data_IF_796476072975
#
_entry.id   IF_796476072975
#
_cell.length_a   1.000
_cell.length_b   1.000
_cell.length_c   1.000
_cell.angle_alpha   90.00
_cell.angle_beta   90.00
_cell.angle_gamma   90.00
#
_symmetry.space_group_name_H-M   'P 1'
#
loop_
_entity.id
_entity.type
_entity.pdbx_description
1 polymer ?
#
# COMPACT_ATOMS: atom_id res chain seq x y z
N UNK A 1 -20.37 -81.39 35.79
CA UNK A 1 -18.90 -82.52 35.53
C UNK A 1 -18.32 -82.41 34.70
N UNK A 2 -17.00 -82.09 34.92
CA UNK A 2 -16.09 -81.62 33.73
C UNK A 2 -15.91 -83.13 32.41
N UNK A 3 -14.90 -82.51 31.68
CA UNK A 3 -13.57 -82.33 31.30
C UNK A 3 -13.62 -81.35 29.87
N UNK A 4 -13.07 -80.47 29.56
CA UNK A 4 -11.33 -79.95 29.56
C UNK A 4 -11.65 -79.64 27.80
N UNK A 5 -10.74 -78.37 27.62
CA UNK A 5 -9.62 -78.12 26.34
C UNK A 5 -9.00 -78.32 26.05
N UNK A 6 -8.08 -79.01 25.43
CA UNK A 6 -6.73 -78.94 24.73
C UNK A 6 -6.25 -79.01 23.69
N UNK A 7 -5.33 -78.07 22.23
CA UNK A 7 -4.60 -78.14 21.52
C UNK A 7 -4.09 -79.44 20.61
N UNK A 8 -3.93 -79.48 19.79
CA UNK A 8 -2.81 -80.04 18.82
C UNK A 8 -2.76 -79.00 17.11
N UNK A 9 -1.99 -78.32 17.47
CA UNK A 9 -0.37 -78.89 16.11
C UNK A 9 -1.27 -78.96 14.71
N UNK A 10 -0.77 -78.03 14.09
CA UNK A 10 0.81 -77.71 13.26
C UNK A 10 1.10 -78.52 11.95
N UNK A 11 1.88 -78.40 11.08
CA UNK A 11 3.25 -78.78 9.79
C UNK A 11 2.48 -77.67 8.87
N UNK A 12 3.75 -76.52 8.94
CA UNK A 12 5.26 -76.30 8.24
C UNK A 12 4.79 -76.63 6.44
N UNK A 13 5.03 -75.69 6.08
CA UNK A 13 6.01 -75.57 4.42
C UNK A 13 7.13 -74.56 4.63
N UNK A 14 7.88 -74.90 3.97
CA UNK A 14 9.22 -74.79 3.98
C UNK A 14 9.68 -72.98 2.79
N UNK A 15 10.27 -72.21 3.66
CA UNK A 15 11.09 -71.43 2.47
C UNK A 15 12.47 -70.61 3.25
N UNK A 16 13.86 -71.29 3.05
CA UNK A 16 15.03 -70.75 3.26
C UNK A 16 15.46 -69.59 3.19
N UNK A 17 15.82 -69.04 4.54
CA UNK A 17 16.52 -67.64 4.03
C UNK A 17 17.86 -67.79 4.44
N UNK A 18 18.75 -67.87 3.81
CA UNK A 18 20.08 -67.65 3.72
C UNK A 18 20.81 -66.29 4.45
N UNK A 19 21.56 -66.80 5.46
CA UNK A 19 21.92 -66.51 6.98
C UNK A 19 23.26 -65.24 6.01
N UNK A 20 23.30 -64.19 5.90
CA UNK A 20 24.84 -63.65 5.64
C UNK A 20 24.66 -62.51 6.97
N UNK A 21 25.55 -62.56 8.27
CA UNK A 21 26.16 -61.85 9.27
C UNK A 21 26.91 -60.17 8.66
N UNK A 22 26.04 -59.02 8.67
CA UNK A 22 26.36 -57.74 8.73
C UNK A 22 26.19 -57.56 9.85
N UNK A 23 27.26 -57.82 10.75
CA UNK A 23 27.56 -56.76 12.23
C UNK A 23 27.57 -55.23 12.13
N UNK A 24 26.05 -54.91 12.09
CA UNK A 24 26.08 -53.37 12.28
C UNK A 24 26.52 -52.81 13.78
N UNK A 25 27.54 -52.53 14.02
CA UNK A 25 27.84 -52.43 15.24
C UNK A 25 26.63 -51.18 15.74
N UNK A 26 26.01 -50.89 16.73
CA UNK A 26 25.18 -49.76 17.42
C UNK A 26 26.01 -49.02 17.83
N UNK A 27 26.88 -47.73 17.46
CA UNK A 27 27.29 -46.52 17.60
C UNK A 27 26.50 -45.38 18.32
N UNK A 28 25.35 -45.84 19.30
CA UNK A 28 24.95 -45.04 19.60
C UNK A 28 25.83 -43.51 20.25
N UNK A 29 26.06 -43.20 19.67
CA UNK A 29 27.01 -41.73 19.63
C UNK A 29 25.36 -40.71 20.50
N UNK A 30 25.52 -40.80 21.81
CA UNK A 30 24.53 -40.15 23.10
C UNK A 30 25.01 -38.95 23.05
N UNK A 31 24.51 -37.96 22.28
CA UNK A 31 24.55 -36.55 22.40
C UNK A 31 24.32 -36.44 23.38
N UNK A 32 25.61 -35.71 24.77
CA UNK A 32 25.26 -35.38 25.73
C UNK A 32 24.55 -34.15 25.63
N UNK A 33 23.14 -33.81 25.79
CA UNK A 33 22.60 -32.38 25.79
C UNK A 33 23.58 -31.45 26.89
N UNK A 34 24.72 -31.16 26.74
CA UNK A 34 24.84 -29.85 27.52
C UNK A 34 23.80 -29.21 27.94
N UNK A 35 23.29 -29.40 29.10
CA UNK A 35 22.79 -28.78 30.31
C UNK A 35 23.64 -27.27 30.22
N UNK A 36 23.86 -26.52 29.56
CA UNK A 36 24.37 -24.96 29.77
C UNK A 36 22.92 -24.44 31.13
N UNK A 37 23.23 -24.28 31.83
CA UNK A 37 22.80 -23.68 32.91
C UNK A 37 22.60 -22.37 32.24
N UNK A 38 20.92 -21.76 32.21
CA UNK A 38 19.60 -20.71 31.72
C UNK A 38 20.77 -19.56 32.41
N UNK A 39 21.52 -19.03 32.53
CA UNK A 39 21.59 -17.21 32.90
C UNK A 39 20.78 -16.61 31.89
N UNK A 40 19.56 -16.32 32.53
CA UNK A 40 18.43 -15.50 32.12
C UNK A 40 19.59 -14.31 31.49
N UNK A 41 19.11 -13.47 30.11
CA UNK A 41 20.06 -12.49 29.87
C UNK A 41 19.57 -11.52 30.97
N UNK A 42 20.09 -10.76 31.32
CA UNK A 42 19.86 -9.61 32.59
C UNK A 42 19.55 -8.69 31.37
N UNK A 43 18.23 -7.93 31.39
CA UNK A 43 17.56 -7.07 30.90
C UNK A 43 18.61 -5.74 31.35
N UNK A 44 19.64 -5.42 30.69
CA UNK A 44 20.36 -3.88 31.40
C UNK A 44 18.98 -3.14 31.29
N UNK A 45 18.94 -1.86 31.74
CA UNK A 45 17.36 -0.87 31.21
C UNK A 45 18.32 -0.31 30.14
N UNK A 46 17.29 -0.16 29.10
CA UNK A 46 17.95 0.70 28.32
C UNK A 46 18.12 2.08 28.14
N UNK A 47 18.73 2.67 29.19
CA UNK A 47 19.18 4.48 29.24
C UNK A 47 19.83 4.85 28.25
N UNK A 48 19.81 4.02 27.27
CA UNK A 48 20.33 5.44 26.02
C UNK A 48 20.02 7.19 26.23
N UNK A 49 20.43 7.11 27.08
CA UNK A 49 20.53 9.02 27.35
C UNK A 49 21.78 9.14 26.92
N UNK A 50 22.13 8.98 25.70
CA UNK A 50 23.43 9.58 25.14
C UNK A 50 23.04 10.66 23.81
N UNK A 51 23.51 11.40 23.17
CA UNK A 51 23.50 12.12 21.97
C UNK A 51 23.49 10.84 20.78
N UNK A 52 23.12 10.87 19.70
CA UNK A 52 22.98 9.65 18.80
C UNK A 52 24.44 9.63 18.62
N UNK A 53 25.00 8.50 18.57
CA UNK A 53 26.55 7.90 17.82
C UNK A 53 26.78 8.82 16.49
N UNK A 54 27.74 9.00 16.50
CA UNK A 54 27.80 9.99 15.06
C UNK A 54 28.27 8.64 13.61
N UNK A 55 27.63 8.96 12.54
CA UNK A 55 27.76 8.11 11.37
C UNK A 55 28.72 7.28 11.25
N UNK A 56 28.85 6.30 11.15
CA UNK A 56 30.35 5.79 10.91
C UNK A 56 30.85 5.92 9.79
N UNK A 57 31.88 6.71 9.56
CA UNK A 57 32.90 6.94 8.49
C UNK A 57 33.44 5.58 8.24
N UNK A 58 33.60 5.58 6.50
CA UNK A 58 33.91 4.16 5.72
C UNK A 58 35.55 4.01 6.19
N UNK A 59 35.49 2.74 6.59
CA UNK A 59 37.06 2.09 6.53
C UNK A 59 37.67 2.99 5.66
N UNK A 60 39.42 2.99 6.19
CA UNK A 60 40.27 3.70 5.38
C UNK A 60 39.83 3.17 3.33
N UNK A 61 39.98 1.76 4.02
CA UNK A 61 40.23 1.12 2.53
C UNK A 61 38.84 1.09 1.69
N UNK A 62 37.91 1.76 2.19
CA UNK A 62 36.95 2.63 1.05
C UNK A 62 36.88 3.71 0.66
N UNK A 63 37.97 4.69 1.14
CA UNK A 63 38.54 6.33 0.25
C UNK A 63 38.84 6.31 -0.54
N UNK A 64 39.17 5.18 -1.10
CA UNK A 64 39.94 5.51 -2.62
C UNK A 64 39.79 3.88 -3.96
N UNK A 65 38.20 3.70 -3.38
CA UNK A 65 37.32 2.92 -4.63
C UNK A 65 37.48 3.26 -5.89
N UNK A 66 38.06 3.21 -6.93
CA UNK A 66 38.15 3.08 -8.13
C UNK A 66 36.79 3.33 -8.88
N UNK A 67 35.69 2.15 -8.25
CA UNK A 67 34.40 2.38 -8.88
C UNK A 67 33.51 3.30 -8.33
N UNK A 68 34.11 4.20 -7.40
CA UNK A 68 33.27 5.19 -6.76
C UNK A 68 33.72 6.50 -7.58
N UNK A 69 34.42 6.88 -8.50
CA UNK A 69 35.10 7.66 -9.14
C UNK A 69 34.54 8.65 -10.35
N UNK A 70 33.21 7.37 -10.88
CA UNK A 70 32.02 7.89 -11.48
C UNK A 70 30.95 8.31 -11.16
N UNK A 71 30.44 8.56 -9.41
CA UNK A 71 29.26 8.85 -9.71
C UNK A 71 29.76 10.40 -9.06
N UNK A 72 30.53 10.97 -8.77
CA UNK A 72 30.53 12.64 -8.94
C UNK A 72 31.22 13.15 -9.67
N UNK A 73 30.84 12.62 -11.06
CA UNK A 73 30.85 13.40 -12.10
C UNK A 73 29.70 13.83 -12.91
N UNK A 74 28.50 13.13 -12.03
CA UNK A 74 26.82 13.92 -12.87
C UNK A 74 26.02 14.85 -11.67
N UNK A 75 27.02 15.37 -10.62
CA UNK A 75 26.25 16.32 -10.32
C UNK A 75 27.13 17.91 -11.01
N UNK A 76 26.10 18.51 -11.74
CA UNK A 76 26.39 19.68 -12.56
C UNK A 76 26.33 21.00 -11.15
N UNK A 77 26.71 22.09 -11.28
CA UNK A 77 27.33 22.81 -9.78
C UNK A 77 26.24 23.99 -9.86
N UNK A 78 25.03 23.76 -9.07
CA UNK A 78 24.25 25.32 -8.49
C UNK A 78 24.00 24.86 -7.05
N UNK A 79 24.92 25.33 -6.37
CA UNK A 79 24.98 26.04 -4.84
C UNK A 79 26.38 25.61 -4.20
N UNK A 80 26.77 26.47 -4.14
CA UNK A 80 27.66 27.22 -3.75
C UNK A 80 28.88 28.20 -3.64
N UNK A 81 28.26 29.82 -4.26
CA UNK A 81 29.00 31.06 -3.76
C UNK A 81 27.93 32.09 -3.33
N UNK A 82 28.05 32.42 -1.92
CA UNK A 82 27.39 33.76 -1.27
C UNK A 82 28.36 32.92 0.03
N UNK A 83 29.22 34.16 0.17
CA UNK A 83 30.08 35.04 1.20
C UNK A 83 31.23 36.39 0.83
N UNK A 84 31.01 37.29 1.42
CA UNK A 84 31.74 38.25 1.12
C UNK A 84 32.24 38.96 0.11
N UNK A 85 32.72 39.82 -0.08
CA UNK A 85 32.00 41.69 0.28
C UNK A 85 31.94 42.77 -0.67
N UNK A 86 31.92 43.80 -0.43
CA UNK A 86 30.72 44.85 -0.46
C UNK A 86 30.78 45.98 -1.74
N UNK A 87 29.30 46.70 -1.85
CA UNK A 87 29.31 48.07 -2.72
C UNK A 87 27.73 48.25 -2.84
N UNK A 88 27.87 50.06 -2.44
CA UNK A 88 26.74 50.76 -2.31
C UNK A 88 25.78 50.63 -4.11
N UNK A 89 24.69 50.41 -2.98
CA UNK A 89 23.53 51.57 -3.89
C UNK A 89 22.15 51.05 -3.75
N UNK A 90 21.12 52.08 -3.47
CA UNK A 90 20.00 51.65 -2.72
C UNK A 90 18.83 51.29 -3.71
N UNK A 91 18.04 49.90 -3.27
CA UNK A 91 16.66 49.99 -3.19
C UNK A 91 15.94 49.49 -2.21
N UNK A 92 15.68 50.28 -1.27
CA UNK A 92 14.77 49.48 -0.07
C UNK A 92 13.37 48.96 -0.21
N UNK A 93 13.25 47.58 -0.73
CA UNK A 93 12.17 46.79 -0.98
C UNK A 93 12.11 46.09 0.49
N UNK A 94 11.08 46.30 1.42
CA UNK A 94 10.93 46.26 3.02
C UNK A 94 10.13 44.15 2.79
N UNK A 95 11.14 43.49 2.08
CA UNK A 95 10.97 42.33 2.67
C UNK A 95 10.11 41.89 4.10
N UNK A 96 8.57 42.06 3.99
CA UNK A 96 8.32 41.65 5.66
C UNK A 96 8.58 40.28 5.93
N UNK A 97 9.47 39.67 6.68
CA UNK A 97 9.71 38.48 6.80
C UNK A 97 8.50 38.53 8.06
N UNK A 98 7.77 37.15 7.26
CA UNK A 98 6.87 36.88 7.79
C UNK A 98 7.06 35.38 8.52
N UNK A 99 6.91 35.63 10.38
CA UNK A 99 7.31 34.37 10.88
C UNK A 99 6.15 33.39 10.74
N UNK A 100 6.13 32.29 10.16
CA UNK A 100 5.21 31.37 10.23
C UNK A 100 4.57 31.19 11.16
N UNK A 101 2.87 31.09 11.37
CA UNK A 101 2.34 31.48 12.54
C UNK A 101 1.89 30.63 13.66
N UNK A 102 3.14 30.40 14.40
CA UNK A 102 2.95 29.07 15.41
C UNK A 102 1.77 28.52 15.80
N UNK A 103 1.49 29.34 16.04
CA UNK A 103 0.13 28.46 16.64
C UNK A 103 -1.38 28.59 16.42
N UNK A 104 -2.35 27.81 16.05
CA UNK A 104 -3.70 27.76 16.03
C UNK A 104 -4.33 29.04 16.09
N UNK A 105 -4.64 29.74 15.46
CA UNK A 105 -5.24 31.15 15.35
C UNK A 105 -6.88 31.25 15.03
N UNK A 106 -7.82 29.89 15.02
CA UNK A 106 -9.10 29.87 15.01
C UNK A 106 -9.54 29.07 16.02
N UNK A 107 -10.75 29.11 16.55
CA UNK A 107 -11.43 28.28 17.65
C UNK A 107 -12.16 27.07 16.96
N UNK A 108 -13.44 27.96 16.47
CA UNK A 108 -14.18 27.12 15.99
C UNK A 108 -13.97 26.65 14.60
N UNK A 109 -14.96 25.38 14.14
CA UNK A 109 -14.39 24.77 12.71
C UNK A 109 -15.61 24.51 12.35
N UNK A 110 -16.53 25.33 11.36
CA UNK A 110 -18.01 25.05 10.72
C UNK A 110 -18.14 24.46 9.43
N UNK A 111 -18.98 24.01 8.91
CA UNK A 111 -19.25 23.73 7.94
C UNK A 111 -20.79 24.46 7.38
N UNK A 112 -20.58 25.18 6.49
CA UNK A 112 -21.47 26.24 6.07
C UNK A 112 -21.96 25.77 4.24
N UNK A 113 -23.35 25.71 4.73
CA UNK A 113 -24.29 25.46 3.19
C UNK A 113 -24.12 26.60 2.23
N UNK A 114 -23.80 26.62 1.22
CA UNK A 114 -24.43 27.25 0.02
C UNK A 114 -24.73 26.69 -1.13
N UNK A 115 -25.38 27.72 -2.37
CA UNK A 115 -25.91 27.55 -3.21
C UNK A 115 -25.04 26.58 -4.08
N UNK A 116 -23.44 26.62 -4.07
CA UNK A 116 -22.73 25.58 -5.08
C UNK A 116 -21.70 24.79 -3.77
N UNK A 117 -22.61 24.21 -2.77
CA UNK A 117 -22.03 23.15 -2.20
C UNK A 117 -21.84 24.13 -0.61
N UNK A 118 -20.70 23.07 0.02
CA UNK A 118 -20.65 23.05 1.54
C UNK A 118 -19.22 24.01 1.08
N UNK A 119 -18.90 25.01 2.41
CA UNK A 119 -17.59 25.66 2.76
C UNK A 119 -17.31 25.15 3.91
N UNK A 120 -16.36 25.16 4.76
CA UNK A 120 -15.64 24.80 5.47
C UNK A 120 -14.98 26.37 6.31
N UNK A 121 -15.48 26.56 7.55
CA UNK A 121 -15.20 27.72 7.74
C UNK A 121 -14.38 27.38 9.28
N UNK A 122 -13.17 28.15 9.66
CA UNK A 122 -12.05 28.58 10.36
C UNK A 122 -12.76 30.00 11.40
N UNK A 123 -13.62 29.89 12.33
CA UNK A 123 -14.21 30.77 12.84
C UNK A 123 -15.32 31.36 11.85
N UNK A 124 -15.05 32.31 11.01
CA UNK A 124 -15.61 32.76 10.21
C UNK A 124 -15.04 33.02 8.93
N UNK A 125 -13.57 32.36 8.60
CA UNK A 125 -12.98 32.59 7.44
C UNK A 125 -12.78 31.41 6.58
N UNK A 126 -13.01 31.56 5.18
CA UNK A 126 -13.14 29.53 4.45
C UNK A 126 -12.11 29.28 4.16
N UNK A 127 -11.58 27.95 4.45
CA UNK A 127 -10.54 27.55 4.21
C UNK A 127 -10.66 27.81 3.30
N UNK A 128 -9.22 27.79 2.58
CA UNK A 128 -8.18 28.01 1.10
C UNK A 128 -7.38 27.42 0.57
N UNK A 129 -7.19 26.85 -0.24
CA UNK A 129 -6.18 25.98 -1.26
C UNK A 129 -5.21 26.88 -1.48
N UNK A 130 -3.72 26.37 -1.43
CA UNK A 130 -2.59 26.73 -1.39
C UNK A 130 -2.53 27.60 -3.16
N UNK A 131 -3.46 27.75 -4.00
CA UNK A 131 -3.81 28.61 -4.55
C UNK A 131 -4.60 29.69 -4.78
N UNK A 132 -4.88 29.69 -3.30
CA UNK A 132 -5.78 30.73 -2.95
C UNK A 132 -7.41 30.66 -3.12
N UNK A 133 -7.64 29.98 -3.70
CA UNK A 133 -9.10 29.95 -4.25
C UNK A 133 -9.54 29.14 -3.02
N UNK A 134 -10.89 29.32 -2.59
CA UNK A 134 -11.77 28.82 -1.56
C UNK A 134 -12.00 27.79 -2.02
N UNK A 135 -12.32 26.93 -0.95
CA UNK A 135 -12.63 24.97 -1.02
C UNK A 135 -13.58 24.73 -0.82
N UNK A 136 -14.65 24.53 -2.03
CA UNK A 136 -16.03 24.30 -2.09
C UNK A 136 -16.23 22.78 -2.22
N UNK A 137 -16.68 22.62 -1.53
CA UNK A 137 -17.27 20.35 -1.39
C UNK A 137 -18.45 20.54 -2.20
N UNK A 138 -18.91 19.63 -3.46
CA UNK A 138 -19.75 19.31 -3.71
C UNK A 138 -21.35 18.78 -2.81
N UNK A 139 -22.36 19.99 -2.99
CA UNK A 139 -23.78 19.58 -2.05
C UNK A 139 -24.25 18.37 -2.03
N UNK A 140 -23.71 17.13 -2.75
CA UNK A 140 -23.83 15.61 -2.84
C UNK A 140 -22.52 15.56 -1.52
N UNK A 141 -21.82 15.80 -1.16
CA UNK A 141 -20.78 15.02 -0.90
C UNK A 141 -20.26 16.19 0.81
N UNK A 142 -21.70 16.23 1.47
CA UNK A 142 -21.71 16.18 2.92
C UNK A 142 -20.71 15.54 3.58
N UNK A 143 -20.43 14.65 3.64
CA UNK A 143 -19.51 13.52 4.94
C UNK A 143 -18.28 13.91 4.86
N UNK A 144 -17.72 14.31 2.94
CA UNK A 144 -16.55 14.48 3.05
C UNK A 144 -16.69 16.05 3.29
N UNK A 145 -17.40 17.09 3.61
CA UNK A 145 -17.55 18.35 3.99
C UNK A 145 -16.93 18.26 5.62
N UNK A 146 -18.12 17.26 6.31
CA UNK A 146 -17.94 17.13 7.47
C UNK A 146 -16.38 16.87 8.07
N UNK A 147 -16.40 15.83 7.35
CA UNK A 147 -14.92 15.09 7.90
C UNK A 147 -13.96 15.98 7.73
N UNK A 148 -13.49 16.80 6.47
CA UNK A 148 -12.73 17.89 6.65
C UNK A 148 -12.68 18.82 7.86
N UNK A 149 -13.77 19.35 7.95
CA UNK A 149 -14.34 20.46 9.30
C UNK A 149 -13.79 19.35 10.61
N UNK A 150 -13.33 18.30 10.57
CA UNK A 150 -12.79 17.58 11.52
C UNK A 150 -11.32 17.51 11.77
N UNK A 151 -10.78 17.44 10.48
CA UNK A 151 -9.57 17.52 9.92
C UNK A 151 -9.00 19.15 10.45
N UNK A 152 -9.32 19.69 10.53
CA UNK A 152 -8.86 20.88 10.77
C UNK A 152 -9.48 20.97 12.42
N UNK A 153 -10.48 20.76 12.95
CA UNK A 153 -10.55 20.94 14.15
C UNK A 153 -9.54 20.17 15.25
N UNK A 154 -8.72 19.20 14.56
CA UNK A 154 -7.65 18.12 15.06
C UNK A 154 -6.55 19.30 14.65
N UNK A 155 -6.41 19.99 14.36
CA UNK A 155 -5.39 20.89 14.33
C UNK A 155 -4.69 21.35 15.87
N UNK A 156 -3.41 21.34 15.86
CA UNK A 156 -3.03 21.88 17.01
C UNK A 156 -2.24 23.18 16.98
N UNK A 157 -1.87 23.54 15.50
CA UNK A 157 -1.11 24.83 14.96
C UNK A 157 -0.78 24.62 13.51
N UNK A 158 -1.42 25.84 12.51
CA UNK A 158 -1.32 26.78 11.58
C UNK A 158 -0.49 25.66 11.00
N UNK A 159 1.13 25.16 11.37
CA UNK A 159 1.79 24.39 10.53
C UNK A 159 1.77 23.42 10.06
N UNK A 160 0.75 22.39 11.00
CA UNK A 160 0.08 21.11 10.97
C UNK A 160 -0.72 21.18 9.59
N UNK A 161 -1.84 22.16 9.26
CA UNK A 161 -2.44 22.71 7.92
C UNK A 161 -1.50 22.40 6.78
N UNK A 162 0.46 22.41 7.20
CA UNK A 162 1.23 22.32 5.80
C UNK A 162 1.39 20.85 5.48
N UNK A 163 1.62 20.33 6.50
CA UNK A 163 1.20 18.35 6.45
C UNK A 163 0.34 17.89 5.92
N UNK A 164 0.46 17.42 4.78
CA UNK A 164 -0.36 16.30 4.23
C UNK A 164 -0.93 15.29 4.53
N UNK A 165 -0.10 14.26 5.75
CA UNK A 165 -0.31 13.46 6.24
C UNK A 165 -1.53 13.72 7.72
N UNK A 166 -1.73 15.23 8.12
CA UNK A 166 -2.62 15.49 8.83
C UNK A 166 -3.55 16.45 8.73
N UNK A 167 -3.51 16.61 7.16
CA UNK A 167 -4.23 17.30 6.07
C UNK A 167 -5.19 16.61 4.46
N UNK A 168 -5.26 15.27 5.26
CA UNK A 168 -5.66 14.38 3.79
C UNK A 168 -6.48 14.59 2.97
N UNK A 169 -7.83 14.27 3.36
CA UNK A 169 -9.05 15.21 2.78
C UNK A 169 -9.36 16.39 2.07
N UNK A 170 -8.43 17.64 3.37
CA UNK A 170 -8.40 18.83 2.49
C UNK A 170 -7.49 18.77 1.14
N UNK A 171 -6.39 18.31 1.35
CA UNK A 171 -5.40 18.00 -0.10
C UNK A 171 -5.97 17.45 -1.10
N UNK A 172 -6.80 16.09 -0.91
CA UNK A 172 -7.25 15.90 -1.67
C UNK A 172 -8.63 16.42 -2.34
N UNK A 173 -9.20 16.82 -1.82
CA UNK A 173 -10.32 17.61 -1.95
C UNK A 173 -9.73 18.71 -3.15
N UNK A 174 -8.71 19.68 -2.74
CA UNK A 174 -8.03 20.57 -3.30
C UNK A 174 -7.92 19.89 -4.53
N UNK A 175 -6.58 18.79 -5.09
CA UNK A 175 -6.47 17.97 -6.03
C UNK A 175 -7.98 17.58 -6.94
N UNK A 176 -8.81 16.93 -6.59
CA UNK A 176 -10.25 17.00 -7.22
C UNK A 176 -10.69 17.92 -8.16
N UNK A 177 -10.40 19.83 -7.32
CA UNK A 177 -10.76 20.99 -7.42
C UNK A 177 -10.20 21.65 -8.23
N UNK A 178 -8.84 21.36 -8.62
CA UNK A 178 -7.20 21.88 -9.91
C UNK A 178 -7.54 20.89 -10.89
N UNK A 179 -8.29 19.35 -10.88
CA UNK A 179 -8.35 18.67 -12.17
C UNK A 179 -10.10 19.76 -13.02
N UNK A 180 -10.68 19.82 -11.50
CA UNK A 180 -12.32 21.00 -11.95
C UNK A 180 -11.78 22.05 -13.08
N UNK A 181 -10.86 22.46 -12.61
CA UNK A 181 -10.71 23.63 -12.73
C UNK A 181 -9.96 23.51 -14.26
N UNK A 182 -8.72 22.98 -14.34
CA UNK A 182 -7.96 22.61 -15.72
C UNK A 182 -8.92 22.03 -16.59
N UNK A 183 -10.24 21.38 -16.58
CA UNK A 183 -11.12 21.11 -17.43
C UNK A 183 -12.08 21.68 -17.88
N UNK A 184 -12.21 23.11 -16.56
CA UNK A 184 -13.18 24.16 -17.26
C UNK A 184 -12.46 25.08 -18.12
N UNK A 185 -10.89 24.94 -18.16
CA UNK A 185 -9.92 26.03 -19.11
C UNK A 185 -9.76 24.73 -20.35
N UNK A 186 -10.25 23.66 -20.70
CA UNK A 186 -9.79 22.87 -21.74
C UNK A 186 -8.31 21.81 -21.59
N UNK A 187 -7.68 22.29 -19.96
CA UNK A 187 -6.53 21.54 -20.05
C UNK A 187 -6.52 20.12 -19.61
N UNK A 188 -5.98 19.49 -20.31
CA UNK A 188 -5.72 17.98 -19.94
C UNK A 188 -4.53 17.73 -18.87
N UNK A 189 -3.40 18.58 -18.44
CA UNK A 189 -1.94 18.02 -18.48
C UNK A 189 -1.75 17.14 -16.95
N UNK A 190 -3.07 17.87 -15.83
CA UNK A 190 -3.09 16.65 -14.52
C UNK A 190 -3.71 15.76 -15.19
N UNK A 191 -5.01 15.23 -15.50
CA UNK A 191 -5.61 13.93 -16.27
C UNK A 191 -4.52 13.07 -16.65
N UNK A 192 -3.71 13.67 -17.96
CA UNK A 192 -2.31 12.99 -18.32
C UNK A 192 -1.36 12.50 -17.73
N UNK A 193 -1.36 13.53 -16.83
CA UNK A 193 -0.37 12.98 -15.15
C UNK A 193 -0.45 11.92 -14.75
N UNK A 194 -1.92 11.54 -14.46
CA UNK A 194 -2.70 10.98 -13.61
C UNK A 194 -2.57 9.53 -14.64
N UNK A 195 -2.81 9.55 -15.87
CA UNK A 195 -3.22 8.54 -16.59
C UNK A 195 -1.68 7.58 -16.84
N UNK A 196 -0.70 8.63 -16.68
CA UNK A 196 0.74 8.04 -17.23
C UNK A 196 1.14 7.59 -16.03
N UNK A 197 0.54 7.86 -14.73
CA UNK A 197 0.79 7.07 -13.42
C UNK A 197 0.35 6.01 -13.42
N UNK A 198 -0.77 6.31 -13.54
CA UNK A 198 -1.81 4.86 -13.67
C UNK A 198 -1.45 3.98 -14.71
N UNK A 199 -1.09 3.71 -15.46
CA UNK A 199 -0.37 2.65 -16.54
C UNK A 199 1.21 2.50 -16.30
N UNK A 200 1.74 3.12 -15.58
CA UNK A 200 3.00 2.26 -15.28
C UNK A 200 2.84 1.93 -13.75
N UNK A 201 1.98 1.96 -12.77
CA UNK A 201 1.45 1.69 -11.98
C UNK A 201 0.93 -0.25 -12.67
N UNK A 202 -0.06 -0.06 -13.74
CA UNK A 202 0.11 -1.16 -14.02
C UNK A 202 0.43 -2.13 -14.92
N UNK A 203 1.82 -1.77 -15.32
CA UNK A 203 2.72 -2.24 -15.58
C UNK A 203 3.46 -3.13 -14.74
N UNK A 204 3.41 -2.48 -13.23
CA UNK A 204 4.20 -3.26 -11.90
C UNK A 204 2.83 -3.91 -10.92
N UNK A 205 1.63 -3.95 -11.33
CA UNK A 205 0.76 -4.20 -10.78
C UNK A 205 0.77 -4.94 -9.22
N UNK A 206 0.90 -4.35 -8.29
CA UNK A 206 1.07 -5.66 -6.86
C UNK A 206 0.15 -7.03 -7.10
N UNK A 207 -1.11 -6.70 -7.60
CA UNK A 207 -2.45 -8.02 -7.63
C UNK A 207 -1.74 -8.80 -9.24
N UNK A 208 -0.91 -8.03 -9.63
CA UNK A 208 -0.20 -8.81 -11.40
C UNK A 208 1.35 -9.30 -11.14
N UNK A 209 1.86 -9.51 -10.20
CA UNK A 209 3.04 -9.77 -9.60
C UNK A 209 3.28 -10.89 -8.60
N UNK A 210 3.04 -12.05 -9.17
CA UNK A 210 2.59 -13.39 -8.39
C UNK A 210 4.61 -13.84 -8.27
N UNK A 211 4.27 -14.78 -7.10
CA UNK A 211 5.38 -15.68 -6.84
C UNK A 211 5.45 -16.80 -7.80
N UNK A 212 6.95 -16.97 -8.07
CA UNK A 212 7.12 -17.89 -9.19
C UNK A 212 6.37 -19.35 -8.70
N UNK A 213 5.65 -20.11 -9.58
CA UNK A 213 5.63 -21.66 -9.55
C UNK A 213 6.34 -22.41 -8.57
N UNK A 214 7.62 -22.70 -8.99
CA UNK A 214 8.74 -23.08 -8.54
C UNK A 214 9.30 -22.45 -7.67
N UNK A 215 9.73 -22.07 -6.46
CA UNK A 215 10.65 -22.12 -5.74
C UNK A 215 11.61 -22.62 -5.36
N UNK A 216 12.89 -22.17 -6.15
CA UNK A 216 13.88 -22.31 -6.85
C UNK A 216 14.77 -22.43 -4.77
N UNK A 217 14.18 -21.74 -4.27
CA UNK A 217 14.69 -21.62 -2.61
C UNK A 217 14.00 -22.30 -1.36
N UNK A 218 12.93 -22.81 -1.72
CA UNK A 218 12.66 -23.91 -0.65
C UNK A 218 12.01 -25.30 -1.48
N UNK A 219 13.04 -26.09 -1.67
CA UNK A 219 12.47 -27.27 -2.43
C UNK A 219 11.45 -27.76 -1.45
N UNK A 220 11.49 -27.56 -0.02
CA UNK A 220 10.26 -28.54 1.06
C UNK A 220 9.26 -27.80 0.90
N UNK A 221 8.91 -26.78 -0.12
CA UNK A 221 7.56 -25.74 0.16
C UNK A 221 6.35 -27.18 -0.72
N UNK A 222 7.04 -27.77 -1.55
CA UNK A 222 5.26 -28.63 -1.59
C UNK A 222 5.96 -30.29 -0.89
N UNK A 223 7.10 -30.21 -0.28
CA UNK A 223 6.87 -31.55 0.49
C UNK A 223 6.89 -31.49 1.89
N UNK A 224 6.57 -30.31 2.61
CA UNK A 224 6.22 -30.26 3.85
C UNK A 224 4.91 -29.53 4.20
N UNK A 225 4.37 -29.03 3.45
CA UNK A 225 3.36 -28.16 3.16
C UNK A 225 1.89 -29.39 3.52
N UNK A 226 1.38 -29.44 4.58
CA UNK A 226 0.07 -30.31 4.69
C UNK A 226 -0.65 -30.47 3.46
N UNK A 227 -1.77 -31.74 2.90
CA UNK A 227 -1.88 -30.84 1.54
C UNK A 227 -3.36 -30.06 1.86
N UNK A 228 -3.98 -29.96 3.22
CA UNK A 228 -4.93 -28.64 3.05
C UNK A 228 -4.42 -27.28 3.50
N UNK A 229 -3.06 -26.83 3.14
CA UNK A 229 -2.60 -25.54 3.43
C UNK A 229 -2.20 -24.78 2.01
N UNK A 230 -3.18 -23.56 1.63
CA UNK A 230 -2.74 -23.38 0.50
C UNK A 230 -1.47 -22.18 0.54
N UNK A 231 -0.57 -22.56 -0.48
CA UNK A 231 0.40 -21.29 -0.86
C UNK A 231 0.45 -19.91 -1.04
N UNK A 232 1.07 -19.04 -1.18
CA UNK A 232 1.06 -17.56 -1.25
C UNK A 232 1.08 -17.49 -2.28
N UNK A 233 1.41 -18.50 -3.49
CA UNK A 233 0.85 -18.28 -4.97
C UNK A 233 -0.41 -18.30 -5.48
N UNK A 234 -1.03 -19.71 -4.46
CA UNK A 234 -2.64 -19.53 -4.82
C UNK A 234 -3.74 -18.47 -3.78
N UNK A 235 -2.95 -18.30 -3.10
CA UNK A 235 -3.73 -16.98 -2.42
C UNK A 235 -3.92 -15.83 -3.11
N UNK A 236 -2.43 -15.95 -3.72
CA UNK A 236 -2.14 -14.05 -5.05
C UNK A 236 -3.14 -14.86 -5.99
N UNK A 237 -3.54 -15.88 -6.84
CA UNK A 237 -4.23 -16.06 -7.91
C UNK A 237 -5.52 -16.04 -7.37
N UNK A 238 -5.75 -16.28 -6.35
CA UNK A 238 -7.16 -16.23 -5.75
C UNK A 238 -7.50 -14.74 -5.81
N UNK A 239 -7.18 -14.28 -4.86
CA UNK A 239 -7.51 -12.42 -4.87
C UNK A 239 -7.49 -11.60 -5.61
N UNK A 240 -6.26 -11.81 -6.80
CA UNK A 240 -6.29 -10.88 -7.88
C UNK A 240 -7.45 -11.88 -8.93
N UNK A 241 -7.79 -12.84 -9.06
CA UNK A 241 -8.42 -13.13 -9.80
C UNK A 241 -10.26 -13.29 -9.52
N UNK A 242 -10.46 -12.64 -8.35
CA UNK A 242 -11.97 -12.18 -7.41
C UNK A 242 -12.09 -10.70 -7.95
N UNK A 243 -10.98 -9.61 -7.93
CA UNK A 243 -10.70 -9.16 -8.74
C UNK A 243 -10.83 -8.26 -9.81
N UNK A 244 -9.77 -9.07 -10.58
CA UNK A 244 -9.73 -9.01 -12.14
C UNK A 244 -11.25 -9.88 -12.55
N UNK A 245 -11.76 -10.52 -12.38
CA UNK A 245 -13.37 -11.16 -12.49
C UNK A 245 -14.39 -10.36 -12.32
N UNK A 246 -14.49 -9.54 -11.26
CA UNK A 246 -15.15 -8.90 -11.42
C UNK A 246 -14.91 -6.95 -12.28
N UNK A 247 -13.50 -7.16 -12.74
CA UNK A 247 -13.51 -6.07 -13.70
C UNK A 247 -13.95 -5.71 -14.89
N UNK A 248 -13.23 -7.06 -15.36
CA UNK A 248 -13.99 -7.50 -16.78
C UNK A 248 -15.51 -8.01 -16.73
N UNK A 249 -16.15 -8.27 -15.64
CA UNK A 249 -17.31 -8.75 -15.73
C UNK A 249 -18.39 -6.91 -15.86
N UNK A 250 -17.62 -5.84 -15.03
CA UNK A 250 -18.54 -5.03 -14.88
C UNK A 250 -18.19 -3.53 -15.38
N UNK A 251 -16.43 -3.35 -15.44
CA UNK A 251 -15.64 -2.63 -15.80
C UNK A 251 -15.01 -2.38 -17.65
N UNK A 252 -14.81 -3.04 -17.89
CA UNK A 252 -13.93 -3.66 -18.95
C UNK A 252 -14.13 -5.24 -19.48
N UNK A 253 -15.47 -4.93 -20.00
CA UNK A 253 -15.85 -6.65 -20.38
C UNK A 253 -14.83 -7.18 -21.86
N UNK A 254 -14.33 -6.36 -22.74
CA UNK A 254 -13.59 -6.66 -23.47
C UNK A 254 -11.97 -6.83 -23.58
N UNK A 255 -11.87 -6.73 -22.23
CA UNK A 255 -10.18 -6.69 -21.68
C UNK A 255 -9.76 -8.03 -21.11
N UNK A 256 -9.12 -8.69 -21.47
CA UNK A 256 -8.10 -9.96 -20.99
C UNK A 256 -7.00 -9.46 -20.26
N UNK A 257 -6.90 -9.54 -18.56
CA UNK A 257 -5.53 -9.20 -17.45
C UNK A 257 -4.94 -9.93 -17.38
N UNK A 258 -3.47 -10.41 -17.52
CA UNK A 258 -2.93 -11.07 -17.43
C UNK A 258 -1.68 -11.07 -16.34
N UNK A 259 -1.27 -11.75 -15.92
CA UNK A 259 0.15 -11.98 -14.69
C UNK A 259 1.23 -10.85 -15.38
N UNK A 260 2.16 -10.28 -14.58
CA UNK A 260 2.76 -9.09 -15.06
C UNK A 260 3.98 -10.40 -15.15
N UNK A 261 4.41 -11.69 -14.37
CA UNK A 261 6.08 -11.72 -13.97
C UNK A 261 5.61 -13.35 -14.75
N UNK A 262 6.84 -13.65 -15.79
CA UNK A 262 7.03 -15.04 -16.21
C UNK A 262 7.58 -16.05 -15.13
N UNK A 263 7.66 -16.98 -15.45
CA UNK A 263 8.63 -18.29 -14.08
C UNK A 263 9.48 -17.25 -13.81
N UNK A 264 10.61 -17.35 -14.57
CA UNK A 264 11.34 -17.27 -15.45
C UNK A 264 12.27 -15.79 -15.49
N UNK A 265 11.26 -14.74 -14.96
CA UNK A 265 11.66 -13.33 -15.25
C UNK A 265 11.04 -12.62 -14.40
N UNK A 266 12.10 -11.53 -13.69
CA UNK A 266 12.01 -10.67 -13.28
C UNK A 266 11.35 -9.09 -13.78
N UNK A 267 11.86 -9.12 -15.04
CA UNK A 267 10.79 -8.20 -16.00
C UNK A 267 9.58 -8.53 -16.68
N UNK A 268 8.91 -7.31 -16.06
CA UNK A 268 7.76 -7.38 -16.36
C UNK A 268 7.27 -7.60 -18.09
N UNK A 269 6.40 -8.50 -17.74
CA UNK A 269 5.67 -8.18 -19.71
C UNK A 269 4.21 -7.43 -19.48
N UNK A 270 4.04 -6.97 -21.10
CA UNK A 270 2.92 -5.99 -20.79
C UNK A 270 1.84 -6.80 -21.10
N UNK A 271 0.70 -5.99 -20.76
CA UNK A 271 -0.37 -6.26 -21.12
C UNK A 271 -0.54 -6.10 -22.68
N UNK A 272 -1.87 -6.28 -23.75
CA UNK A 272 -1.68 -6.03 -25.15
C UNK A 272 -2.38 -4.74 -24.96
N UNK A 273 -1.91 -4.36 -26.41
CA UNK A 273 -2.25 -2.71 -26.87
C UNK A 273 -3.76 -2.61 -26.52
N UNK A 274 -4.87 -3.26 -26.73
CA UNK A 274 -6.25 -3.08 -27.05
C UNK A 274 -6.58 -2.88 -25.03
N UNK A 275 -6.21 -3.71 -24.25
CA UNK A 275 -6.36 -3.64 -22.87
C UNK A 275 -5.68 -2.48 -22.30
N UNK A 276 -4.52 -1.93 -22.77
CA UNK A 276 -3.94 -0.64 -22.46
C UNK A 276 -4.54 0.53 -22.89
N UNK A 277 -5.16 0.52 -24.03
CA UNK A 277 -6.04 1.02 -24.34
C UNK A 277 -7.37 1.67 -23.91
N UNK A 278 -7.89 0.54 -23.74
CA UNK A 278 -9.35 0.80 -23.30
C UNK A 278 -9.28 1.15 -21.55
N UNK A 279 -8.10 0.30 -20.90
CA UNK A 279 -7.86 0.87 -19.37
C UNK A 279 -7.79 2.62 -19.31
N UNK A 280 -6.40 2.89 -20.11
CA UNK A 280 -6.06 4.52 -20.49
C UNK A 280 -7.81 5.23 -21.01
N UNK A 281 -8.37 4.65 -21.62
CA UNK A 281 -9.71 5.85 -22.30
C UNK A 281 -10.41 5.57 -20.81
N UNK A 282 -10.71 4.81 -20.71
CA UNK A 282 -11.53 4.69 -19.11
C UNK A 282 -10.90 6.08 -18.11
N UNK A 283 -9.56 5.42 -17.81
CA UNK A 283 -9.26 6.34 -16.80
C UNK A 283 -9.79 7.83 -17.06
N UNK A 284 -8.88 8.13 -18.33
CA UNK A 284 -9.33 9.83 -18.48
C UNK A 284 -10.28 10.32 -18.93
N UNK A 285 -11.95 9.46 -18.95
CA UNK A 285 -13.05 9.62 -18.74
C UNK A 285 -13.21 9.98 -17.55
N UNK A 286 -12.94 9.50 -16.23
CA UNK A 286 -13.27 9.83 -15.08
C UNK A 286 -13.96 10.88 -14.54
N UNK A 287 -14.69 11.49 -13.69
CA UNK A 287 -15.06 12.82 -13.36
C UNK A 287 -13.56 12.98 -12.14
N UNK A 288 -13.60 14.49 -12.12
CA UNK A 288 -12.48 14.79 -11.23
C UNK A 288 -12.57 13.87 -9.64
N UNK A 289 -13.41 14.15 -8.99
CA UNK A 289 -13.04 13.35 -7.75
C UNK A 289 -12.87 12.21 -7.62
N UNK A 290 -13.51 11.10 -9.21
CA UNK A 290 -13.18 9.74 -8.92
C UNK A 290 -11.43 10.01 -9.42
N UNK A 291 -11.60 10.51 -10.34
CA UNK A 291 -9.68 10.64 -10.60
C UNK A 291 -8.54 10.66 -9.63
N UNK A 292 -8.95 11.83 -8.81
CA UNK A 292 -8.11 12.02 -7.82
C UNK A 292 -8.17 11.19 -6.62
N UNK A 293 -9.54 10.23 -6.31
CA UNK A 293 -9.86 9.13 -5.83
C UNK A 293 -8.78 8.05 -6.38
N UNK A 294 -9.10 8.15 -7.49
CA UNK A 294 -8.34 6.75 -8.07
C UNK A 294 -6.47 6.97 -8.33
N UNK A 295 -6.03 8.25 -8.01
CA UNK A 295 -4.84 8.62 -7.59
C UNK A 295 -4.47 8.12 -6.66
N UNK A 296 -5.13 8.97 -5.35
CA UNK A 296 -4.32 8.46 -4.39
C UNK A 296 -4.79 6.89 -4.14
N UNK A 297 -5.72 6.03 -4.63
CA UNK A 297 -5.80 4.68 -4.47
C UNK A 297 -4.80 3.70 -5.05
N UNK A 298 -4.14 4.08 -6.45
CA UNK A 298 -3.19 3.70 -6.80
C UNK A 298 -2.16 3.80 -5.94
N UNK A 299 -1.74 4.83 -5.74
CA UNK A 299 -0.51 4.99 -4.63
C UNK A 299 -0.11 4.55 -3.62
N UNK A 300 -1.64 4.28 -2.73
CA UNK A 300 -1.32 3.73 -1.59
C UNK A 300 -1.61 2.08 -1.68
N UNK A 301 -2.20 1.80 -2.69
CA UNK A 301 -2.15 0.25 -3.10
C UNK A 301 -1.48 -0.44 -3.74
N UNK A 302 0.01 0.68 -4.15
CA UNK A 302 0.42 0.12 -5.54
C UNK A 302 -0.25 -0.52 -6.66
N UNK A 303 -1.31 -0.57 -6.83
CA UNK A 303 -2.42 -1.22 -7.28
C UNK A 303 -3.58 -0.70 -8.26
N UNK A 304 -3.31 -0.56 -9.84
CA UNK A 304 -4.75 0.05 -10.38
C UNK A 304 -5.92 -0.60 -10.17
N UNK A 305 -6.04 -2.15 -10.46
CA UNK A 305 -7.12 -2.89 -10.36
C UNK A 305 -7.57 -2.77 -8.93
N UNK A 306 -6.84 -2.64 -7.84
CA UNK A 306 -7.49 -2.22 -6.58
C UNK A 306 -8.44 -1.04 -6.12
N UNK A 307 -7.49 -0.09 -6.76
CA UNK A 307 -7.93 1.51 -6.98
C UNK A 307 -9.15 1.19 -7.17
N UNK A 308 -9.08 0.92 -8.82
CA UNK A 308 -10.61 0.89 -9.74
C UNK A 308 -11.54 0.19 -9.01
N UNK A 309 -11.57 -0.90 -8.51
CA UNK A 309 -12.16 -1.55 -7.92
C UNK A 309 -13.12 -0.95 -6.49
N UNK A 310 -12.10 0.23 -5.56
CA UNK A 310 -12.72 0.77 -4.88
C UNK A 310 -13.33 1.03 -4.88
N UNK A 311 -12.87 2.41 -6.01
CA UNK A 311 -13.52 3.93 -6.55
C UNK A 311 -15.04 3.27 -6.86
N UNK A 312 -14.88 2.69 -8.05
CA UNK A 312 -16.22 1.73 -8.29
C UNK A 312 -17.12 1.31 -7.33
N UNK A 313 -16.91 1.00 -6.60
CA UNK A 313 -17.57 0.15 -5.50
C UNK A 313 -18.56 1.54 -4.90
N UNK A 314 -17.71 2.47 -4.48
CA UNK A 314 -18.05 3.64 -3.32
C UNK A 314 -18.53 4.69 -3.94
N UNK A 315 -17.71 5.15 -5.37
CA UNK A 315 -18.19 6.41 -6.05
C UNK A 315 -19.99 7.00 -6.18
N UNK A 316 -20.23 8.27 -6.05
CA UNK A 316 -21.38 8.54 -6.68
C UNK A 316 -21.92 8.41 -8.12
N UNK A 317 -20.87 8.37 -8.90
CA UNK A 317 -20.60 8.02 -10.64
C UNK A 317 -21.00 6.94 -10.85
N UNK A 318 -20.79 6.24 -9.90
CA UNK A 318 -21.04 4.51 -10.30
C UNK A 318 -22.19 3.52 -10.01
N UNK A 319 -23.34 4.96 -9.33
CA UNK A 319 -24.16 4.34 -8.00
C UNK A 319 -25.12 2.97 -9.18
N UNK A 320 -25.86 3.50 -10.29
CA UNK A 320 -26.38 2.76 -11.22
C UNK A 320 -25.73 1.37 -11.19
N UNK A 321 -24.07 0.91 -11.46
CA UNK A 321 -23.79 0.04 -11.39
C UNK A 321 -23.66 -0.66 -10.02
N UNK A 322 -23.61 -0.17 -9.11
CA UNK A 322 -23.87 -0.45 -7.63
C UNK A 322 -24.64 -1.44 -7.67
N UNK A 323 -25.96 -1.02 -7.70
CA UNK A 323 -27.66 -1.10 -7.59
C UNK A 323 -27.54 -2.72 -8.39
N UNK A 324 -26.82 -2.47 -9.33
CA UNK A 324 -26.88 -4.25 -10.25
C UNK A 324 -25.77 -5.02 -9.66
N UNK A 325 -24.32 -4.70 -9.34
CA UNK A 325 -23.81 -5.62 -8.38
C UNK A 325 -24.78 -6.10 -7.02
N UNK A 326 -24.83 -5.09 -6.53
CA UNK A 326 -25.41 -5.27 -4.83
C UNK A 326 -27.04 -6.28 -5.13
N UNK A 327 -27.65 -6.53 -6.12
CA UNK A 327 -29.14 -7.72 -6.49
C UNK A 327 -28.35 -8.84 -6.21
N UNK A 328 -27.18 -9.52 -6.39
CA UNK A 328 -26.70 -10.73 -5.88
C UNK A 328 -26.68 -10.68 -4.45
N UNK A 329 -27.12 -11.78 -3.91
CA UNK A 329 -27.39 -12.05 -2.51
C UNK A 329 -26.77 -12.42 -1.50
N UNK A 330 -26.18 -11.90 -0.68
CA UNK A 330 -25.04 -11.70 0.44
C UNK A 330 -23.61 -11.75 0.12
N UNK A 331 -23.32 -10.59 -0.88
CA UNK A 331 -21.94 -10.52 -0.96
C UNK A 331 -21.75 -9.28 0.13
N UNK A 332 -20.49 -9.47 0.93
CA UNK A 332 -20.22 -7.81 1.60
C UNK A 332 -19.53 -7.15 0.19
N UNK A 333 -19.74 -5.91 0.51
CA UNK A 333 -19.45 -4.81 -0.36
C UNK A 333 -18.07 -5.05 -0.60
N UNK A 334 -17.12 -4.67 -1.32
CA UNK A 334 -15.50 -4.57 -1.44
C UNK A 334 -15.39 -2.85 -0.87
N UNK A 335 -14.74 -3.12 0.37
CA UNK A 335 -14.37 -2.21 1.09
C UNK A 335 -13.06 -1.55 1.49
N UNK A 336 -12.75 -1.16 2.35
CA UNK A 336 -11.09 -0.61 2.90
C UNK A 336 -10.50 -1.70 3.86
N UNK A 337 -11.23 -2.80 4.12
CA UNK A 337 -10.55 -3.76 4.32
C UNK A 337 -10.31 -4.89 3.70
N UNK A 338 -10.77 -4.69 2.57
CA UNK A 338 -10.63 -5.86 1.19
C UNK A 338 -9.76 -5.41 0.27
N UNK A 339 -10.00 -4.50 0.14
CA UNK A 339 -8.39 -3.25 -0.86
C UNK A 339 -7.04 -3.48 0.47
N UNK A 340 -7.39 -3.65 1.53
CA UNK A 340 -5.92 -3.45 1.94
C UNK A 340 -5.25 -4.65 2.24
N UNK A 341 -6.14 -5.90 2.63
CA UNK A 341 -5.65 -7.42 2.31
C UNK A 341 -5.33 -7.64 1.25
N UNK A 342 -6.28 -7.42 0.09
CA UNK A 342 -5.31 -7.31 -1.35
C UNK A 342 -4.10 -7.05 -1.70
N UNK A 343 -4.06 -5.28 -0.99
CA UNK A 343 -2.51 -4.88 -1.32
C UNK A 343 -0.86 -5.35 -0.52
N UNK A 344 -1.49 -5.60 0.40
CA UNK A 344 -0.75 -6.16 1.48
C UNK A 344 -0.79 -7.52 2.22
N UNK A 345 -1.20 -8.47 0.82
CA UNK A 345 -1.28 -10.40 0.99
C UNK A 345 0.08 -10.81 1.29
N UNK A 346 0.98 -10.42 0.48
CA UNK A 346 2.52 -10.88 0.71
C UNK A 346 3.40 -10.58 2.05
N UNK A 347 2.85 -9.31 3.22
CA UNK A 347 3.60 -8.85 3.90
C UNK A 347 2.70 -9.57 4.84
N UNK A 348 1.06 -9.91 4.96
CA UNK A 348 0.80 -10.69 5.49
C UNK A 348 0.71 -11.91 5.74
N UNK A 349 1.11 -12.81 4.59
CA UNK A 349 1.71 -14.17 5.11
C UNK A 349 3.46 -14.55 5.35
N UNK A 350 4.04 -13.19 4.73
CA UNK A 350 5.55 -13.32 5.19
C UNK A 350 5.59 -12.66 7.20
N UNK A 351 4.54 -11.60 7.61
CA UNK A 351 4.40 -11.57 8.89
C UNK A 351 3.97 -13.13 9.89
N UNK A 352 2.93 -13.82 9.60
CA UNK A 352 2.26 -14.68 9.94
C UNK A 352 3.27 -15.86 10.43
N UNK A 353 4.55 -16.18 9.06
CA UNK A 353 5.57 -16.79 8.97
C UNK A 353 6.37 -16.45 10.05
N UNK A 354 7.11 -15.39 9.69
CA UNK A 354 8.14 -14.55 10.45
C UNK A 354 7.75 -13.99 11.84
N UNK A 355 6.71 -13.27 11.94
CA UNK A 355 6.39 -12.30 13.29
C UNK A 355 6.66 -11.36 12.36
N UNK A 356 5.82 -9.97 13.17
CA UNK A 356 5.44 -8.31 12.68
C UNK A 356 6.45 -7.93 13.39
N UNK A 357 7.39 -6.66 12.94
CA UNK A 357 7.67 -5.73 13.06
C UNK A 357 7.27 -4.67 13.86
N UNK A 358 7.21 -4.43 14.90
CA UNK A 358 6.49 -3.15 15.45
C UNK A 358 7.33 -2.00 14.64
N UNK A 359 6.45 -1.01 14.93
CA UNK A 359 6.72 0.21 14.37
C UNK A 359 7.19 0.73 12.86
N UNK A 360 6.76 -0.69 12.54
CA UNK A 360 6.78 -1.26 10.73
C UNK A 360 5.64 -1.19 10.26
N UNK A 361 5.45 -2.59 10.51
CA UNK A 361 3.83 -3.61 9.56
C UNK A 361 2.59 -2.60 10.27
N UNK A 362 2.74 -2.29 11.67
CA UNK A 362 1.61 -2.23 12.29
C UNK A 362 1.24 -0.85 11.59
N UNK A 363 2.04 0.28 11.41
CA UNK A 363 2.14 1.71 11.21
C UNK A 363 1.35 1.63 9.73
N UNK A 364 2.31 0.89 8.65
CA UNK A 364 2.12 0.83 7.65
C UNK A 364 0.50 0.23 7.30
N UNK A 365 0.27 -0.50 8.18
CA UNK A 365 -0.82 -1.19 8.24
C UNK A 365 -2.03 -0.24 8.40
N UNK A 366 -1.84 0.62 9.14
CA UNK A 366 -2.70 1.68 9.27
C UNK A 366 -3.08 2.78 9.11
N UNK A 367 -2.01 3.13 8.13
CA UNK A 367 -1.47 3.91 7.35
C UNK A 367 -2.15 3.92 6.10
N UNK A 368 -2.18 2.13 5.59
CA UNK A 368 -2.99 2.14 4.19
C UNK A 368 -4.56 1.93 4.47
N UNK A 369 -4.91 1.63 5.61
CA UNK A 369 -6.22 1.88 5.74
C UNK A 369 -6.84 2.84 5.74
N UNK A 370 -6.18 4.20 6.19
CA UNK A 370 -6.36 5.36 6.55
C UNK A 370 -6.52 6.36 5.07
N UNK A 371 -5.67 5.47 3.94
CA UNK A 371 -5.61 6.50 2.94
C UNK A 371 -6.18 5.70 2.31
N UNK A 372 -6.85 4.28 1.94
CA UNK A 372 -8.34 4.11 1.40
C UNK A 372 -9.32 4.51 1.48
N UNK A 373 -9.07 4.59 3.06
CA UNK A 373 -10.50 4.99 3.88
C UNK A 373 -10.55 6.66 3.28
N UNK A 374 -9.65 7.22 2.98
CA UNK A 374 -9.57 8.36 2.44
C UNK A 374 -10.13 8.81 0.90
N UNK A 375 -10.04 7.69 0.34
CA UNK A 375 -10.53 7.49 -1.20
C UNK A 375 -11.98 7.51 -1.27
N UNK A 376 -13.01 6.20 -0.11
CA UNK A 376 -13.80 6.40 -0.10
C UNK A 376 -14.76 7.65 0.19
N UNK A 377 -13.98 8.56 1.27
CA UNK A 377 -15.06 9.62 1.54
C UNK A 377 -14.73 10.79 0.76
N UNK A 378 -13.48 10.58 0.09
CA UNK A 378 -13.37 11.77 -1.41
C UNK A 378 -14.92 11.41 -2.68
N UNK A 379 -15.13 10.19 -2.98
CA UNK A 379 -15.54 9.72 -3.91
C UNK A 379 -17.25 9.26 -3.57
N UNK A 380 -17.43 9.09 -2.40
CA UNK A 380 -18.92 8.89 -1.42
C UNK A 380 -19.67 10.34 -1.97
N UNK A 381 -21.32 10.20 -2.28
CA UNK A 381 -21.52 11.34 -2.13
C UNK A 381 -23.28 10.88 -1.70
N UNK A 382 -24.15 11.47 -1.50
CA UNK A 382 -25.43 11.51 -1.31
C UNK A 382 -26.44 10.59 -2.44
N UNK A 383 -27.10 9.35 -2.54
CA UNK A 383 -27.40 8.71 -3.43
C UNK A 383 -28.97 9.95 -3.40
N UNK A 384 -28.45 10.29 -4.43
CA UNK A 384 -30.33 11.35 -4.76
C UNK A 384 -31.15 10.67 -5.98
#
# INVERSE_FOLDING_TARGET
>A
MRPELRRAATILSSSQRLSTSAVISSSSTVRCFHCATRTWAIAHPITAHGPPPKAPTPAAEFKNDPRRAGLNQQKSPHQQQESQTPSDSAARVSEAKTTPLKKRFWKDVNVKELEDGYQILLDTRPVRSPTKAILTVPSSKRHLAEAIALEWDLLTSAQQALKQHLIPLTSLTTRATDIVREDELGQQRIRQEIARTAMRYLETDTLLCWVPEKEIHNPLSKASVAPEEETLRDKQARVAGEIINFLTRTVWPDVEIKPVLDENSILPTSQDENTLETIRSWISALPPYELAGLERGILASKSLLVAVRLVVEWSEHFSGLQETIQQGKDVSRFGVEEAAHASSLEVTHQTEQWGEVEDTHDVDREDLRRQLGSVILLVSGDRR
#
